data_IF_068028289761
#
_entry.id   IF_068028289761
#
_cell.length_a   1.000
_cell.length_b   1.000
_cell.length_c   1.000
_cell.angle_alpha   90.00
_cell.angle_beta   90.00
_cell.angle_gamma   90.00
#
_symmetry.space_group_name_H-M   'P 1'
#
loop_
_entity.id
_entity.type
_entity.pdbx_description
1 polymer ?
#
# COMPACT_ATOMS: atom_id res chain seq x y z
N UNK A 1 -35.59 -2.43 -18.29
CA UNK A 1 -34.25 -3.17 -17.56
C UNK A 1 -34.34 -3.94 -15.93
N UNK A 2 -33.91 -5.37 -16.50
CA UNK A 2 -33.90 -5.98 -15.54
C UNK A 2 -33.21 -5.43 -13.87
N UNK A 3 -33.50 -5.40 -12.88
CA UNK A 3 -33.24 -4.95 -11.49
C UNK A 3 -31.53 -6.34 -11.43
N UNK A 4 -31.61 -7.37 -12.11
CA UNK A 4 -30.85 -8.26 -11.55
C UNK A 4 -29.80 -7.75 -12.94
N UNK A 5 -29.66 -7.24 -14.04
CA UNK A 5 -28.49 -6.90 -14.61
C UNK A 5 -27.89 -5.71 -13.75
N UNK A 6 -28.32 -4.69 -13.52
CA UNK A 6 -27.60 -3.89 -12.46
C UNK A 6 -26.82 -4.40 -11.43
N UNK A 7 -27.19 -5.26 -10.43
CA UNK A 7 -26.46 -6.00 -9.67
C UNK A 7 -25.46 -7.09 -10.34
N UNK A 8 -25.32 -7.49 -11.83
CA UNK A 8 -24.23 -8.27 -11.91
C UNK A 8 -23.13 -7.50 -12.64
N UNK A 9 -23.60 -6.06 -12.82
CA UNK A 9 -22.47 -4.98 -13.35
C UNK A 9 -21.68 -4.89 -12.45
N UNK A 10 -22.68 -4.42 -11.22
CA UNK A 10 -22.24 -3.26 -9.94
C UNK A 10 -21.07 -4.74 -9.35
N UNK A 11 -21.23 -5.56 -9.52
CA UNK A 11 -20.48 -6.80 -8.85
C UNK A 11 -19.25 -7.28 -9.68
N UNK A 12 -19.04 -7.23 -11.01
CA UNK A 12 -17.93 -6.94 -11.95
C UNK A 12 -16.92 -5.97 -11.48
N UNK A 13 -17.46 -5.11 -11.80
CA UNK A 13 -17.05 -3.67 -11.31
C UNK A 13 -15.96 -3.77 -10.40
N UNK A 14 -16.38 -4.03 -8.67
CA UNK A 14 -15.75 -4.33 -7.92
C UNK A 14 -14.57 -5.08 -7.61
N UNK A 15 -15.04 -6.36 -8.77
CA UNK A 15 -13.98 -7.11 -8.70
C UNK A 15 -13.00 -7.06 -9.78
N UNK A 16 -13.01 -6.24 -10.56
CA UNK A 16 -12.21 -5.52 -11.54
C UNK A 16 -11.15 -4.31 -11.01
N UNK A 17 -12.12 -3.68 -10.14
CA UNK A 17 -10.73 -2.94 -9.07
C UNK A 17 -9.77 -3.41 -7.91
N UNK A 18 -10.23 -4.69 -7.89
CA UNK A 18 -9.59 -5.39 -6.64
C UNK A 18 -8.03 -6.15 -7.50
N UNK A 19 -8.13 -6.31 -8.43
CA UNK A 19 -7.02 -7.04 -9.54
C UNK A 19 -5.93 -6.37 -9.95
N UNK A 20 -6.11 -4.55 -10.04
CA UNK A 20 -5.29 -3.36 -10.20
C UNK A 20 -4.58 -3.10 -9.16
N UNK A 21 -4.20 -3.66 -8.01
CA UNK A 21 -3.72 -3.05 -6.99
C UNK A 21 -2.85 -4.12 -6.69
N UNK A 22 -2.35 -4.90 -7.27
CA UNK A 22 -0.91 -5.80 -6.89
C UNK A 22 0.47 -4.75 -7.27
N UNK A 23 1.13 -4.14 -6.24
CA UNK A 23 2.55 -2.94 -6.84
C UNK A 23 3.49 -4.99 -7.34
N UNK A 24 3.72 -4.74 -8.53
CA UNK A 24 4.80 -5.27 -8.74
C UNK A 24 5.95 -5.29 -8.10
N UNK A 25 6.39 -5.82 -7.27
CA UNK A 25 7.79 -6.10 -6.55
C UNK A 25 9.00 -6.53 -7.34
N UNK A 26 9.58 -5.22 -7.54
CA UNK A 26 11.12 -4.96 -8.48
C UNK A 26 11.68 -4.59 -7.03
N UNK A 27 12.65 -5.73 -6.88
CA UNK A 27 13.65 -5.35 -5.56
C UNK A 27 15.36 -5.08 -6.76
N UNK A 28 15.28 -3.47 -6.10
CA UNK A 28 16.64 -3.37 -7.32
C UNK A 28 18.03 -3.88 -5.99
N UNK A 29 19.16 -3.93 -7.01
CA UNK A 29 20.58 -3.93 -6.13
C UNK A 29 21.00 -3.16 -6.63
N UNK A 30 22.12 -2.61 -6.01
CA UNK A 30 23.04 -1.48 -6.05
C UNK A 30 24.55 -2.24 -5.81
N UNK A 31 24.99 -2.24 -6.86
CA UNK A 31 27.30 -3.04 -6.12
C UNK A 31 28.14 -2.12 -5.97
N UNK A 32 28.48 -1.98 -5.26
CA UNK A 32 29.51 -0.94 -4.96
C UNK A 32 31.09 -1.60 -4.99
N UNK A 33 31.92 -2.24 -5.81
CA UNK A 33 32.97 -3.05 -5.50
C UNK A 33 34.36 -2.16 -5.68
N UNK A 34 35.34 -2.23 -5.42
CA UNK A 34 36.92 -1.86 -5.78
C UNK A 34 37.10 -3.18 -5.31
N UNK A 35 38.09 -4.35 -6.27
CA UNK A 35 39.16 -4.95 -6.21
C UNK A 35 38.79 -6.28 -5.02
N UNK A 36 37.81 -7.03 -5.21
CA UNK A 36 37.65 -8.17 -4.97
C UNK A 36 36.75 -8.16 -3.56
N UNK A 37 36.47 -7.15 -2.97
CA UNK A 37 35.82 -6.69 -1.78
C UNK A 37 34.17 -6.42 -3.02
N UNK A 38 33.46 -7.39 -2.02
CA UNK A 38 31.69 -6.65 -2.46
C UNK A 38 31.15 -6.59 -1.29
N UNK A 39 30.28 -5.18 -0.95
CA UNK A 39 29.35 -4.98 -0.13
C UNK A 39 27.41 -4.54 -1.11
N UNK A 40 26.83 -4.78 -0.89
CA UNK A 40 25.23 -4.84 -1.46
C UNK A 40 24.58 -4.74 -0.67
N UNK A 41 23.59 -3.88 -0.62
CA UNK A 41 22.17 -3.58 0.30
C UNK A 41 21.21 -3.57 -0.77
N UNK A 42 19.96 -4.63 -0.24
CA UNK A 42 18.81 -4.27 -0.56
C UNK A 42 17.78 -4.65 0.97
N UNK A 43 16.15 -4.20 0.19
CA UNK A 43 15.69 -3.53 0.80
C UNK A 43 13.95 -5.00 0.37
N UNK A 44 13.48 -5.31 1.14
CA UNK A 44 12.27 -6.08 1.11
C UNK A 44 11.30 -5.68 1.93
N UNK A 45 9.84 -5.14 1.62
CA UNK A 45 9.89 -4.43 0.39
C UNK A 45 10.71 -3.56 -0.11
N UNK A 46 11.01 -3.14 -1.67
CA UNK A 46 10.94 -1.83 -2.43
C UNK A 46 10.48 -1.02 -2.12
N UNK A 47 9.23 -1.47 -2.22
CA UNK A 47 8.01 -0.53 -1.69
C UNK A 47 6.56 -0.62 -1.21
N UNK A 48 6.83 0.39 -0.17
CA UNK A 48 5.98 0.05 1.12
C UNK A 48 4.53 0.96 0.86
N UNK A 49 3.61 1.13 0.97
CA UNK A 49 2.49 1.74 1.36
C UNK A 49 1.89 1.65 3.08
N UNK A 50 1.96 2.78 3.45
CA UNK A 50 1.61 3.49 4.80
C UNK A 50 0.32 4.10 4.41
N UNK A 51 -0.35 3.82 5.77
CA UNK A 51 -1.67 4.97 5.71
C UNK A 51 -0.65 5.71 7.17
N UNK A 52 -1.33 6.79 7.23
CA UNK A 52 -0.85 7.59 8.05
C UNK A 52 -1.57 7.28 9.73
N UNK A 53 -0.76 7.43 10.34
CA UNK A 53 -0.75 6.48 11.71
C UNK A 53 0.09 5.07 11.54
N UNK A 54 -0.04 4.21 10.73
CA UNK A 54 0.31 2.81 10.85
C UNK A 54 1.75 2.97 10.62
N UNK A 55 2.19 1.61 11.13
CA UNK A 55 3.57 1.24 10.36
C UNK A 55 4.14 0.51 9.59
N UNK A 56 4.91 0.65 8.51
CA UNK A 56 5.82 -0.81 7.86
C UNK A 56 6.83 -0.95 8.27
N UNK A 57 7.28 -2.30 8.20
CA UNK A 57 8.34 -3.05 8.17
C UNK A 57 9.22 -3.48 7.36
N UNK A 58 10.70 -3.02 7.17
CA UNK A 58 11.21 -3.52 5.64
C UNK A 58 12.37 -4.16 6.30
N UNK A 59 12.41 -5.18 5.66
CA UNK A 59 13.32 -6.39 5.69
C UNK A 59 15.19 -5.46 5.00
N UNK A 60 15.82 -5.39 5.57
CA UNK A 60 17.41 -4.98 5.04
C UNK A 60 18.07 -6.35 5.22
N UNK A 61 18.52 -6.35 3.74
CA UNK A 61 19.70 -7.55 3.44
C UNK A 61 21.07 -7.37 2.99
N UNK A 62 22.12 -7.24 3.89
CA UNK A 62 23.60 -7.04 3.52
C UNK A 62 24.35 -7.85 3.10
N UNK A 63 24.99 -8.07 1.50
CA UNK A 63 25.68 -9.03 1.32
C UNK A 63 27.21 -8.66 1.18
N UNK A 64 28.08 -9.23 1.84
CA UNK A 64 29.41 -8.57 1.77
C UNK A 64 30.19 -9.70 1.74
N UNK A 65 31.25 -9.47 0.19
CA UNK A 65 32.14 -10.78 0.32
C UNK A 65 33.70 -10.38 0.87
N UNK A 66 34.26 -11.36 1.44
CA UNK A 66 35.35 -10.52 2.27
C UNK A 66 36.12 -9.63 2.86
N UNK A 67 34.39 -8.73 3.37
CA UNK A 67 34.14 -7.38 4.28
C UNK A 67 33.96 -7.94 5.48
N UNK A 68 34.33 -7.74 6.23
CA UNK A 68 33.63 -7.94 8.14
C UNK A 68 33.90 -6.63 8.81
N UNK A 69 32.96 -6.53 9.84
CA UNK A 69 33.08 -5.39 10.47
C UNK A 69 30.99 -5.09 10.98
N UNK A 70 31.67 -4.10 12.08
CA UNK A 70 29.81 -3.36 12.09
C UNK A 70 29.60 -2.19 11.64
N UNK A 71 28.72 -3.03 10.87
CA UNK A 71 27.81 -1.98 9.62
C UNK A 71 26.62 -1.19 9.99
N UNK A 72 26.68 0.55 10.05
CA UNK A 72 25.86 1.51 10.76
C UNK A 72 24.93 1.20 9.38
N UNK A 73 23.38 1.87 9.93
CA UNK A 73 22.41 2.15 8.75
C UNK A 73 22.26 3.42 9.19
N UNK A 74 21.98 3.95 8.19
CA UNK A 74 21.34 5.47 7.68
C UNK A 74 20.28 6.06 6.75
N UNK A 75 20.09 6.62 6.59
CA UNK A 75 18.51 7.39 5.86
C UNK A 75 19.32 8.57 5.48
N UNK A 76 19.18 8.76 3.98
CA UNK A 76 18.91 10.30 3.19
C UNK A 76 17.84 10.27 2.48
N UNK A 77 17.15 11.55 2.46
CA UNK A 77 15.74 11.75 1.66
C UNK A 77 14.62 11.70 2.27
N UNK A 78 14.51 11.06 3.56
CA UNK A 78 13.51 11.33 4.50
C UNK A 78 12.86 12.44 4.30
N UNK A 79 11.33 12.76 4.49
CA UNK A 79 10.95 13.86 4.75
C UNK A 79 11.08 14.28 6.60
N UNK A 80 11.48 15.52 7.07
CA UNK A 80 11.93 15.34 8.38
C UNK A 80 10.60 15.78 9.35
N UNK A 81 9.81 16.27 8.88
CA UNK A 81 8.55 15.80 9.72
C UNK A 81 7.30 14.11 9.15
N UNK A 82 6.70 14.30 10.26
CA UNK A 82 5.52 13.23 9.98
C UNK A 82 6.04 11.69 10.17
N UNK A 83 7.20 11.64 10.24
CA UNK A 83 7.96 10.30 10.23
C UNK A 83 9.01 10.22 11.32
N UNK A 84 8.77 8.58 11.79
CA UNK A 84 9.85 8.63 13.06
C UNK A 84 10.13 7.23 12.63
N UNK A 85 11.66 6.78 12.12
CA UNK A 85 12.65 5.70 11.43
C UNK A 85 13.29 5.03 12.77
N UNK A 86 12.95 3.53 12.70
CA UNK A 86 14.00 2.53 13.37
C UNK A 86 14.39 1.66 12.72
N UNK A 87 16.10 1.83 12.81
CA UNK A 87 16.72 0.86 12.54
C UNK A 87 16.88 -0.57 13.60
N UNK A 88 16.46 -1.51 13.60
CA UNK A 88 16.63 -3.09 14.28
C UNK A 88 17.89 -4.51 13.87
N UNK A 89 18.82 -4.06 14.27
CA UNK A 89 19.80 -3.54 15.32
C UNK A 89 19.67 -1.64 13.76
N UNK A 90 20.29 -0.49 14.74
CA UNK A 90 21.19 0.31 14.01
C UNK A 90 22.32 0.25 13.11
N UNK A 91 23.00 -0.78 14.04
CA UNK A 91 24.10 -1.26 13.73
C UNK A 91 24.28 -2.45 14.00
N UNK A 92 25.27 -3.50 12.84
CA UNK A 92 25.02 -5.06 12.83
C UNK A 92 26.37 -5.75 12.63
N UNK A 93 26.53 -6.58 12.97
CA UNK A 93 27.95 -7.50 12.87
C UNK A 93 27.86 -8.02 11.61
N UNK A 94 28.80 -7.82 10.81
CA UNK A 94 28.55 -8.02 8.70
C UNK A 94 29.57 -8.91 9.16
N UNK A 95 28.81 -10.48 9.08
CA UNK A 95 29.34 -11.72 9.10
C UNK A 95 29.32 -12.50 7.22
N UNK A 96 30.20 -12.88 6.54
CA UNK A 96 29.74 -13.19 4.98
C UNK A 96 29.26 -14.50 5.30
N UNK A 97 27.88 -14.70 3.87
CA UNK A 97 27.88 -14.20 3.02
C UNK A 97 26.81 -13.07 3.13
N UNK A 98 26.08 -13.38 4.50
CA UNK A 98 24.85 -12.42 4.46
C UNK A 98 24.55 -11.89 5.58
N UNK A 99 24.10 -10.73 5.92
CA UNK A 99 23.67 -9.85 7.47
C UNK A 99 22.50 -9.45 7.27
N UNK A 100 21.20 -9.66 8.11
CA UNK A 100 19.49 -9.01 8.00
C UNK A 100 19.71 -7.74 9.16
N UNK A 101 18.91 -6.67 8.79
CA UNK A 101 18.57 -5.61 9.86
C UNK A 101 16.82 -5.85 9.00
N UNK A 102 16.41 -5.07 10.11
CA UNK A 102 14.69 -4.45 9.39
C UNK A 102 15.07 -2.35 9.92
N UNK A 103 14.31 -2.24 9.11
CA UNK A 103 13.92 -0.41 9.02
C UNK A 103 12.67 -0.63 9.51
N UNK A 104 11.70 -0.13 10.78
CA UNK A 104 10.59 0.48 10.92
C UNK A 104 10.25 1.68 10.29
N UNK A 105 9.27 2.08 9.51
CA UNK A 105 8.77 3.19 9.07
C UNK A 105 7.70 3.48 9.50
N UNK A 106 7.19 4.58 10.47
CA UNK A 106 5.79 4.59 11.40
C UNK A 106 5.44 6.21 10.48
N UNK A 107 4.00 6.26 9.66
CA UNK A 107 3.83 7.71 9.48
C UNK A 107 2.78 8.27 10.90
N UNK A 108 3.62 9.32 11.19
CA UNK A 108 3.13 9.75 12.59
C UNK A 108 1.36 10.32 11.50
N UNK A 109 0.63 10.71 12.82
CA UNK A 109 -0.82 11.58 12.33
C UNK A 109 -0.19 12.33 11.72
N UNK A 110 0.56 13.76 12.26
CA UNK A 110 0.81 14.16 10.96
C UNK A 110 1.78 14.03 9.85
N UNK A 111 1.79 13.28 8.99
CA UNK A 111 1.85 12.87 7.64
C UNK A 111 1.34 13.44 6.84
N UNK A 112 1.75 13.83 6.16
CA UNK A 112 0.94 14.23 4.46
C UNK A 112 1.16 13.09 3.89
N UNK A 113 0.01 12.90 3.14
CA UNK A 113 -0.01 11.78 1.68
C UNK A 113 0.93 12.39 0.88
N UNK A 114 1.80 11.36 0.34
CA UNK A 114 3.03 11.88 -0.46
C UNK A 114 3.66 10.40 -0.72
N UNK A 115 4.01 10.50 -2.20
CA UNK A 115 4.58 9.44 -2.56
C UNK A 115 6.38 10.44 -2.58
N UNK A 116 7.36 9.56 -1.88
CA UNK A 116 8.86 10.04 -2.09
C UNK A 116 9.64 8.60 -1.88
N UNK A 117 11.10 8.54 -2.52
CA UNK A 117 12.08 7.71 -2.35
C UNK A 117 13.06 8.67 -1.86
N UNK A 118 13.45 7.75 -0.90
CA UNK A 118 14.61 7.37 0.44
C UNK A 118 15.53 6.98 -0.23
N UNK A 119 16.98 7.15 -0.02
CA UNK A 119 18.41 6.18 0.18
C UNK A 119 18.49 5.67 1.46
N UNK A 120 18.90 4.35 1.78
CA UNK A 120 19.02 3.62 3.11
C UNK A 120 20.33 3.20 2.55
N UNK A 121 21.44 3.74 3.53
CA UNK A 121 22.89 3.38 3.39
C UNK A 121 23.43 2.19 4.20
N UNK A 122 24.33 1.68 4.27
CA UNK A 122 24.88 0.96 5.28
C UNK A 122 26.12 1.11 4.62
N UNK A 123 27.14 1.73 5.65
CA UNK A 123 28.63 1.65 6.14
C UNK A 123 29.31 0.87 6.71
N UNK A 124 30.46 0.04 6.30
CA UNK A 124 31.37 -0.58 7.25
C UNK A 124 32.93 -0.12 6.79
N UNK A 125 33.36 1.06 7.40
CA UNK A 125 34.72 1.12 7.74
C UNK A 125 34.96 2.46 6.63
N UNK A 126 35.28 2.72 5.33
CA UNK A 126 35.07 3.45 4.41
C UNK A 126 34.05 2.76 3.01
N UNK A 127 33.75 1.62 3.20
CA UNK A 127 32.53 1.18 1.84
C UNK A 127 31.33 1.19 2.65
N UNK A 128 30.38 2.12 1.89
CA UNK A 128 29.32 2.23 1.74
C UNK A 128 28.11 1.39 0.87
N UNK A 129 27.44 0.67 1.02
CA UNK A 129 25.92 0.45 -0.14
C UNK A 129 24.83 0.97 0.24
N UNK A 130 24.30 1.51 -0.53
CA UNK A 130 23.10 1.90 -0.81
C UNK A 130 21.70 1.26 -1.14
N UNK A 131 20.88 1.53 -1.16
CA UNK A 131 19.11 0.76 -1.98
C UNK A 131 18.53 1.88 -1.85
N UNK A 132 17.48 2.13 -3.11
CA UNK A 132 16.30 3.35 -2.70
C UNK A 132 15.48 2.46 -2.15
N UNK A 133 14.99 3.13 -1.58
CA UNK A 133 13.02 2.90 -0.70
C UNK A 133 12.26 3.95 -1.00
N UNK A 134 11.40 3.44 -1.78
CA UNK A 134 9.95 4.01 -2.41
C UNK A 134 9.27 3.67 -1.22
N UNK A 135 8.09 5.07 -0.74
CA UNK A 135 6.99 5.02 0.15
C UNK A 135 5.93 5.81 0.02
N UNK A 136 5.24 5.03 0.06
CA UNK A 136 3.66 5.91 -0.73
C UNK A 136 2.78 6.28 0.82
N UNK A 137 2.58 7.22 1.15
CA UNK A 137 1.67 7.58 1.95
C UNK A 137 0.27 7.97 1.94
N UNK A 138 -0.62 7.39 2.25
CA UNK A 138 -2.09 7.32 1.94
C UNK A 138 -2.73 7.73 3.34
N UNK A 139 -3.67 8.43 2.85
CA UNK A 139 -4.82 9.19 3.85
C UNK A 139 -5.29 8.31 4.79
N UNK A 140 -5.10 8.15 6.34
CA UNK A 140 -6.42 7.69 6.99
C UNK A 140 -7.88 7.70 6.09
N UNK A 141 -8.57 6.67 6.56
CA UNK A 141 -9.93 6.72 6.36
C UNK A 141 -10.74 7.11 7.52
N UNK A 142 -11.47 8.34 7.74
CA UNK A 142 -12.21 8.45 9.21
C UNK A 142 -13.08 7.11 9.21
N UNK A 143 -13.01 6.98 10.60
CA UNK A 143 -14.06 6.15 10.96
C UNK A 143 -15.37 5.73 10.65
N UNK A 144 -16.25 7.29 9.93
CA UNK A 144 -17.34 7.18 10.09
C UNK A 144 -17.90 7.27 8.88
N UNK A 145 -16.66 7.05 7.74
CA UNK A 145 -17.34 6.86 6.07
C UNK A 145 -17.79 5.37 6.01
N UNK A 146 -16.98 4.22 6.64
CA UNK A 146 -18.08 3.12 6.83
C UNK A 146 -19.32 3.27 6.85
N UNK A 147 -19.81 3.82 7.99
CA UNK A 147 -21.15 3.90 8.62
C UNK A 147 -21.97 4.94 7.62
N UNK A 148 -21.72 6.02 7.29
CA UNK A 148 -22.26 6.78 6.03
C UNK A 148 -22.50 5.49 4.99
N UNK A 149 -21.90 4.63 4.67
CA UNK A 149 -22.26 4.08 3.67
C UNK A 149 -23.34 2.52 4.22
N UNK A 150 -23.22 2.66 5.25
CA UNK A 150 -24.44 1.52 6.20
C UNK A 150 -25.51 2.62 6.11
N UNK A 151 -25.54 3.73 6.29
CA UNK A 151 -26.64 4.25 6.70
C UNK A 151 -27.29 4.93 4.68
N UNK A 152 -27.03 4.81 4.17
CA UNK A 152 -27.34 5.55 2.84
C UNK A 152 -27.49 4.33 2.65
N UNK A 153 -27.27 2.63 2.48
CA UNK A 153 -27.56 0.97 2.15
C UNK A 153 -29.04 1.17 2.56
N UNK A 154 -28.92 1.42 3.86
CA UNK A 154 -30.67 1.44 4.64
C UNK A 154 -31.38 2.06 3.99
N UNK A 155 -31.22 3.51 4.04
CA UNK A 155 -32.00 4.62 3.36
C UNK A 155 -32.26 4.08 1.73
N UNK A 156 -31.63 3.71 0.98
CA UNK A 156 -32.37 2.88 -0.33
C UNK A 156 -33.08 1.76 -0.33
N UNK A 157 -32.62 0.85 0.76
CA UNK A 157 -34.11 -0.08 0.98
C UNK A 157 -35.28 0.17 1.37
N UNK A 158 -35.15 1.53 2.36
CA UNK A 158 -36.50 2.02 2.97
C UNK A 158 -37.54 2.84 2.12
N UNK A 159 -36.28 3.50 1.34
CA UNK A 159 -37.45 4.04 -0.01
C UNK A 159 -37.68 3.78 -0.74
N UNK A 160 -37.00 2.01 -1.32
CA UNK A 160 -37.39 0.93 -2.18
C UNK A 160 -38.80 0.27 -1.34
N UNK A 161 -38.89 0.09 -0.10
CA UNK A 161 -39.85 -0.78 0.14
C UNK A 161 -41.66 0.75 0.34
N UNK A 162 -40.97 1.75 0.69
CA UNK A 162 -42.02 2.67 0.72
C UNK A 162 -42.57 3.41 -0.77
N UNK A 163 -42.15 3.03 -1.80
CA UNK A 163 -42.55 2.79 -3.53
C UNK A 163 -43.39 1.49 -3.49
N UNK A 164 -44.76 1.48 -3.16
CA UNK A 164 -45.63 0.93 -3.50
C UNK A 164 -45.92 0.79 -4.96
N UNK A 165 -45.22 -0.51 -5.90
CA UNK A 165 -45.38 -0.01 -7.06
C UNK A 165 -47.21 -0.01 -7.71
N UNK A 166 -46.94 1.24 -8.23
CA UNK A 166 -48.47 1.70 -9.33
C UNK A 166 -48.76 0.72 -9.94
N UNK A 167 -49.70 -0.56 -9.42
CA UNK A 167 -50.44 -1.58 -10.32
C UNK A 167 -50.63 -0.73 -11.79
N UNK A 168 -50.00 -0.99 -12.78
CA UNK A 168 -50.40 -0.42 -14.48
C UNK A 168 -51.97 -1.28 -14.18
N UNK A 169 -52.92 -0.47 -14.07
CA UNK A 169 -54.35 -0.69 -14.48
C UNK A 169 -54.17 -1.07 -15.87
N UNK A 170 -54.26 -2.21 -16.15
CA UNK A 170 -54.46 -3.30 -17.66
C UNK A 170 -56.19 -2.19 -18.07
N UNK A 171 -56.10 -1.69 -18.93
CA UNK A 171 -57.66 -0.74 -19.32
C UNK A 171 -57.31 -2.12 -20.14
N UNK A 172 -58.87 -2.70 -19.85
CA UNK A 172 -59.46 -3.68 -20.17
C UNK A 172 -60.23 -2.96 -21.45
N UNK A 173 -59.54 -2.96 -22.51
CA UNK A 173 -60.49 -2.40 -23.55
C UNK A 173 -61.48 -3.18 -23.93
N UNK A 174 -62.93 -3.11 -24.03
CA UNK A 174 -64.36 -3.79 -24.25
C UNK A 174 -64.19 -3.17 -25.74
N UNK A 175 -63.76 -4.15 -27.19
CA UNK A 175 -64.23 -4.42 -28.13
C UNK A 175 -65.75 -4.74 -27.83
N UNK A 176 -66.44 -3.76 -28.22
CA UNK A 176 -68.08 -4.24 -28.62
C UNK A 176 -68.43 -4.14 -30.42
N UNK A 177 -68.19 -5.45 -30.44
CA UNK A 177 -68.36 -5.67 -32.37
C UNK A 177 -69.85 -5.32 -32.12
N UNK A 178 -70.83 -4.54 -32.74
CA UNK A 178 -71.75 -4.59 -33.17
C UNK A 178 -71.74 -4.42 -34.79
N UNK A 179 -72.71 -5.73 -34.94
CA UNK A 179 -73.56 -5.54 -36.40
C UNK A 179 -72.94 -4.72 -37.84
#
# INVERSE_FOLDING_TARGET
MSIRSIFRAALLSAYIISLLNYPLISGSTHFVGASGLQLSLSDNPSAAVIKVGDKATINLTLTSVGISGSACFEEQGFPQSGFTLTFLPQCVQVQPPMTTAQLIVEATPAAAPQNFTATILATIGNETASTPLTITVIPAIPAWIPWLGILLFFLVIGLALTVKPRKLRKAKGKGKMGE
#
